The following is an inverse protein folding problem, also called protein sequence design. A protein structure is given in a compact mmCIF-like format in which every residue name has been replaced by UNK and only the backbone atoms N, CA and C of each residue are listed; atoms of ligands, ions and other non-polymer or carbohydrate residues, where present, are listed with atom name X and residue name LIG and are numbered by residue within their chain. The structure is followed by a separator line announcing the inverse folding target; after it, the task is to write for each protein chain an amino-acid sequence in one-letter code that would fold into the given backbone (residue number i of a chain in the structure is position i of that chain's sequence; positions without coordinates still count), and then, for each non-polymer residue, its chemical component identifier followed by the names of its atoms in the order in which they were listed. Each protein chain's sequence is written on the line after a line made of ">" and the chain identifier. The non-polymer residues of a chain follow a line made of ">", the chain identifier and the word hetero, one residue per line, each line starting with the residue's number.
data_IF_199190865961
#
_entry.id   IF_199190865961
#
_cell.length_a   1.000
_cell.length_b   1.000
_cell.length_c   1.000
_cell.angle_alpha   90.00
_cell.angle_beta   90.00
_cell.angle_gamma   90.00
#
_symmetry.space_group_name_H-M   'P 1'
#
loop_
_entity.id
_entity.type
_entity.pdbx_description
1 polymer ?
#
# COMPACT_ATOMS: atom_id res chain seq x y z
N UNK A 1 -23.53 20.91 -8.17
CA UNK A 1 -22.93 20.92 -6.63
C UNK A 1 -21.96 20.04 -6.37
N UNK A 2 -22.13 18.44 -6.48
CA UNK A 2 -20.56 17.84 -6.26
C UNK A 2 -19.68 17.55 -6.88
N UNK A 3 -19.59 18.44 -8.33
CA UNK A 3 -18.22 18.39 -8.81
C UNK A 3 -17.53 19.94 -8.70
N UNK A 4 -18.35 20.68 -7.99
CA UNK A 4 -18.00 21.82 -7.48
C UNK A 4 -16.95 21.65 -6.20
N UNK A 5 -17.44 20.39 -4.99
CA UNK A 5 -17.22 20.10 -4.08
C UNK A 5 -15.73 19.39 -4.42
N UNK A 6 -15.88 18.76 -5.43
CA UNK A 6 -14.66 17.55 -5.51
C UNK A 6 -13.59 18.83 -6.50
N UNK A 7 -13.87 19.62 -7.00
CA UNK A 7 -12.91 20.62 -7.67
C UNK A 7 -12.54 21.56 -6.69
N UNK A 8 -12.79 22.31 -5.21
CA UNK A 8 -12.31 22.43 -3.86
C UNK A 8 -11.70 22.06 -3.68
N UNK A 9 -11.61 20.64 -3.49
CA UNK A 9 -10.99 19.93 -2.27
C UNK A 9 -9.40 19.38 -3.50
N UNK A 10 -9.87 19.25 -4.32
CA UNK A 10 -8.33 19.09 -5.31
C UNK A 10 -7.78 20.41 -5.49
N UNK A 11 -7.90 21.44 -5.08
CA UNK A 11 -7.17 22.77 -5.03
C UNK A 11 -6.82 22.73 -3.78
N UNK A 12 -6.85 22.30 -2.56
CA UNK A 12 -6.77 22.09 -1.43
C UNK A 12 -5.58 21.33 -1.00
N UNK A 13 -5.92 20.18 -1.81
CA UNK A 13 -4.57 19.31 -1.82
C UNK A 13 -4.01 19.59 -3.09
N UNK A 14 -3.78 20.72 -3.73
CA UNK A 14 -2.80 21.01 -4.46
C UNK A 14 -1.86 22.28 -4.14
N UNK A 15 -2.92 22.85 -3.35
CA UNK A 15 -2.17 24.30 -2.32
C UNK A 15 -1.13 23.43 -1.10
N UNK A 16 -1.61 22.21 -0.35
CA UNK A 16 -1.05 21.63 0.59
C UNK A 16 0.54 20.89 -0.03
N UNK A 17 0.51 21.13 -1.33
CA UNK A 17 1.91 20.44 -2.31
C UNK A 17 1.94 18.83 -2.14
N UNK A 18 0.44 18.01 -2.09
CA UNK A 18 0.55 16.41 -1.75
C UNK A 18 0.10 15.74 -3.10
N UNK A 19 -0.40 17.10 -4.18
CA UNK A 19 -0.70 16.66 -5.80
C UNK A 19 -0.11 15.13 -6.27
N UNK A 20 1.13 15.42 -6.26
CA UNK A 20 1.72 13.60 -6.91
C UNK A 20 1.45 12.69 -6.21
N UNK A 21 1.34 12.71 -5.11
CA UNK A 21 1.44 11.36 -3.79
C UNK A 21 -0.54 10.97 -4.44
N UNK A 22 -1.07 12.08 -4.44
CA UNK A 22 -2.49 12.06 -4.13
C UNK A 22 -2.71 11.21 -5.31
N UNK A 23 -2.33 11.76 -6.82
CA UNK A 23 -2.34 11.03 -7.67
C UNK A 23 -1.64 9.28 -8.17
N UNK A 24 -0.67 9.26 -7.22
CA UNK A 24 -0.27 7.64 -7.11
C UNK A 24 -1.08 6.61 -6.44
N UNK A 25 -2.25 7.01 -5.69
CA UNK A 25 -2.87 6.66 -4.52
C UNK A 25 -3.70 6.54 -3.89
N UNK A 26 -4.61 7.93 -4.34
CA UNK A 26 -5.85 7.97 -4.31
C UNK A 26 -6.77 7.19 -4.68
N UNK A 27 -7.89 7.02 -3.02
CA UNK A 27 -9.18 6.18 -3.36
C UNK A 27 -10.28 7.22 -3.38
N UNK A 28 -11.03 7.14 -3.68
CA UNK A 28 -12.26 8.23 -3.61
C UNK A 28 -13.80 7.37 -3.29
N UNK A 29 -13.60 7.84 -2.18
CA UNK A 29 -15.13 6.83 -1.32
C UNK A 29 -16.13 7.69 -1.06
N UNK A 30 -17.23 7.29 -1.53
CA UNK A 30 -18.62 7.40 -2.14
C UNK A 30 -19.61 7.49 -1.16
N UNK A 31 -19.32 8.11 0.08
CA UNK A 31 -19.57 7.82 1.26
C UNK A 31 -21.50 8.68 1.48
N UNK A 32 -21.76 7.85 1.85
CA UNK A 32 -23.76 7.93 1.95
C UNK A 32 -24.42 7.39 1.24
N UNK A 33 -23.83 6.08 0.88
CA UNK A 33 -24.63 5.23 -0.59
C UNK A 33 -26.31 4.57 -0.10
N UNK A 34 -26.34 4.68 1.13
CA UNK A 34 -27.63 4.52 1.67
C UNK A 34 -28.59 5.66 1.78
N UNK A 35 -28.34 6.66 0.94
CA UNK A 35 -29.54 7.50 0.79
C UNK A 35 -30.00 7.56 -0.66
N UNK A 36 -29.22 6.97 -1.11
CA UNK A 36 -29.49 6.94 -2.76
C UNK A 36 -30.81 5.80 -2.73
N UNK A 37 -31.93 6.23 -4.00
CA UNK A 37 -32.88 5.32 -4.06
C UNK A 37 -31.86 3.93 -4.51
N UNK A 38 -32.53 3.20 -4.33
CA UNK A 38 -32.17 1.32 -5.04
C UNK A 38 -31.80 1.30 -6.31
N UNK A 39 -32.00 2.03 -7.49
CA UNK A 39 -31.52 2.25 -8.96
C UNK A 39 -30.40 3.24 -9.06
N UNK A 40 -30.44 3.94 -8.23
CA UNK A 40 -29.39 5.10 -8.68
C UNK A 40 -28.18 3.89 -7.38
N UNK A 41 -28.04 3.54 -6.09
CA UNK A 41 -27.33 2.91 -5.69
C UNK A 41 -26.60 1.92 -6.66
N UNK A 42 -27.53 0.91 -7.14
CA UNK A 42 -27.44 -0.08 -8.11
C UNK A 42 -26.13 0.24 -9.84
N UNK A 43 -26.90 1.46 -9.91
CA UNK A 43 -26.14 2.55 -10.73
C UNK A 43 -24.84 2.45 -10.77
N UNK A 44 -24.24 3.42 -9.30
CA UNK A 44 -23.60 3.80 -9.03
C UNK A 44 -22.76 2.12 -8.95
N UNK A 45 -23.01 0.92 -8.02
CA UNK A 45 -22.43 0.10 -7.59
C UNK A 45 -21.33 -0.23 -9.06
N UNK A 46 -22.32 -0.53 -10.27
CA UNK A 46 -21.92 -0.80 -11.26
C UNK A 46 -20.78 0.03 -12.39
N UNK A 47 -21.09 1.58 -12.55
CA UNK A 47 -19.83 2.05 -11.86
C UNK A 47 -18.65 2.05 -11.59
N UNK A 48 -18.52 1.73 -10.47
CA UNK A 48 -17.84 1.78 -9.49
C UNK A 48 -16.61 -0.09 -9.57
N UNK A 49 -17.23 -0.56 -10.10
CA UNK A 49 -16.87 -1.87 -10.57
C UNK A 49 -15.51 -1.74 -11.72
N UNK A 50 -16.30 -0.67 -12.63
CA UNK A 50 -15.66 0.02 -13.57
C UNK A 50 -14.20 0.67 -13.81
N UNK A 51 -14.02 1.25 -12.27
CA UNK A 51 -12.99 2.17 -11.79
C UNK A 51 -13.01 1.74 -9.92
N UNK A 52 -11.65 0.94 -9.81
CA UNK A 52 -11.06 0.59 -8.72
C UNK A 52 -10.56 1.92 -7.81
N UNK A 53 -10.81 3.00 -8.37
CA UNK A 53 -10.16 3.94 -7.89
C UNK A 53 -11.44 4.64 -6.50
N UNK A 54 -12.77 4.25 -7.39
CA UNK A 54 -13.63 4.20 -6.38
C UNK A 54 -14.99 3.23 -5.13
N UNK A 55 -14.88 3.68 -4.22
CA UNK A 55 -15.64 3.07 -3.84
C UNK A 55 -16.75 3.28 -2.52
N UNK A 56 -18.07 3.14 -3.33
CA UNK A 56 -19.22 3.22 -2.43
C UNK A 56 -19.23 2.88 -0.97
N UNK A 57 -20.00 3.44 0.03
CA UNK A 57 -19.78 3.28 0.78
C UNK A 57 -21.13 3.67 1.64
N UNK A 58 -21.71 2.94 2.83
CA UNK A 58 -22.51 3.78 3.80
C UNK A 58 -21.29 3.60 5.24
N UNK A 59 -21.00 4.67 5.58
CA UNK A 59 -20.27 4.60 7.09
C UNK A 59 -21.36 4.36 8.42
N UNK A 60 -22.71 4.73 8.14
CA UNK A 60 -23.72 4.49 8.89
C UNK A 60 -24.43 2.95 9.09
N UNK A 61 -24.40 2.18 7.72
CA UNK A 61 -25.08 0.81 7.75
C UNK A 61 -23.23 0.06 8.05
N UNK A 62 -22.29 0.60 7.68
CA UNK A 62 -21.08 -0.29 7.52
C UNK A 62 -20.71 -0.81 6.01
N UNK A 63 -22.02 -0.79 5.27
CA UNK A 63 -21.95 -1.10 3.61
C UNK A 63 -20.85 -0.83 2.73
N UNK A 64 -20.26 -1.56 2.02
CA UNK A 64 -19.21 -1.35 1.42
C UNK A 64 -17.53 -1.46 2.40
N UNK A 65 -17.89 -0.90 3.60
CA UNK A 65 -16.39 -0.66 4.23
C UNK A 65 -15.12 -1.90 4.56
N UNK A 66 -15.91 -3.37 4.23
CA UNK A 66 -14.75 -4.49 3.77
C UNK A 66 -13.93 -4.02 2.58
N UNK A 67 -15.07 -3.76 1.89
CA UNK A 67 -14.25 -3.64 0.16
C UNK A 67 -12.99 -2.07 0.23
N UNK A 68 -13.71 -1.46 1.24
CA UNK A 68 -12.74 0.17 1.49
C UNK A 68 -11.05 -0.67 1.90
N UNK A 69 -11.80 -1.68 3.03
CA UNK A 69 -9.99 -1.57 4.42
C UNK A 69 -9.61 -2.98 2.83
N UNK A 70 -9.85 -4.01 2.19
CA UNK A 70 -9.50 -4.69 1.17
C UNK A 70 -8.50 -3.81 0.32
N UNK A 71 -9.31 -2.94 0.04
CA UNK A 71 -8.58 -2.06 -1.42
C UNK A 71 -7.13 -1.42 -0.62
N UNK A 72 -7.61 -0.76 0.37
CA UNK A 72 -6.42 -0.10 0.88
C UNK A 72 -5.28 -0.89 1.52
N UNK A 73 -5.90 -2.44 2.21
CA UNK A 73 -4.88 -3.58 2.32
C UNK A 73 -3.82 -4.03 1.01
N UNK A 74 -4.55 -4.14 -0.60
CA UNK A 74 -3.96 -4.44 -1.43
C UNK A 74 -2.80 -3.18 -2.01
N UNK A 75 -3.17 -1.90 -1.85
CA UNK A 75 -2.72 -1.06 -2.19
C UNK A 75 -1.19 -0.47 -1.16
N UNK A 76 -1.50 -0.88 -0.09
CA UNK A 76 -0.22 -0.84 0.95
C UNK A 76 0.40 -1.71 0.81
N UNK A 77 0.31 -3.04 0.52
CA UNK A 77 1.07 -4.20 -0.15
C UNK A 77 1.39 -4.12 -1.24
N UNK A 78 0.86 -3.74 -2.54
CA UNK A 78 1.57 -3.21 -4.12
C UNK A 78 2.95 -2.63 -3.92
N UNK A 79 3.16 -1.62 -2.99
CA UNK A 79 4.09 -1.28 -2.72
C UNK A 79 5.51 -1.84 -1.94
N UNK A 80 5.07 -3.43 -1.86
CA UNK A 80 5.93 -4.05 -0.73
C UNK A 80 6.92 -4.54 -2.20
N UNK A 81 8.53 -4.85 -1.69
CA UNK A 81 8.95 -5.68 -1.97
C UNK A 81 9.55 -7.17 -1.41
N UNK A 82 9.65 -8.51 -2.00
CA UNK A 82 10.18 -9.31 -0.97
C UNK A 82 11.87 -8.99 -1.61
N UNK A 83 12.48 -9.39 -0.14
CA UNK A 83 14.08 -9.62 -0.48
C UNK A 83 14.40 -11.04 0.33
N UNK A 84 15.32 -11.52 -0.59
CA UNK A 84 15.93 -12.28 0.15
C UNK A 84 17.37 -11.94 0.51
N UNK A 85 17.82 -11.51 1.22
CA UNK A 85 19.15 -11.37 1.90
C UNK A 85 20.00 -12.11 2.24
N UNK A 86 21.52 -11.84 2.20
CA UNK A 86 22.33 -13.18 3.18
C UNK A 86 22.66 -11.99 3.67
N UNK A 87 22.52 -11.70 4.69
CA UNK A 87 23.25 -10.88 6.64
C UNK A 87 24.16 -11.39 6.76
N UNK A 88 25.24 -11.16 6.63
CA UNK A 88 27.37 -11.77 6.89
C UNK A 88 26.69 -11.80 9.28
N UNK A 89 27.47 -12.41 9.89
CA UNK A 89 27.09 -12.73 11.48
C UNK A 89 27.78 -11.66 11.91
N UNK A 90 28.53 -10.83 11.25
CA UNK A 90 29.50 -9.53 11.75
C UNK A 90 28.49 -8.29 11.73
N UNK A 91 27.40 -8.51 10.87
CA UNK A 91 26.30 -7.23 10.46
C UNK A 91 24.92 -7.58 11.14
N UNK A 92 25.32 -7.60 12.38
CA UNK A 92 23.74 -7.73 13.46
C UNK A 92 23.01 -6.10 13.52
N UNK A 93 23.74 -5.32 12.85
CA UNK A 93 22.90 -3.87 12.47
C UNK A 93 21.97 -4.40 11.05
N UNK A 94 22.68 -4.61 10.19
CA UNK A 94 21.30 -5.08 9.25
C UNK A 94 20.04 -5.96 9.16
N UNK A 95 20.58 -7.12 10.28
CA UNK A 95 19.30 -7.79 10.84
C UNK A 95 18.45 -6.98 11.43
N UNK A 96 18.62 -6.23 12.39
CA UNK A 96 18.18 -5.24 12.91
C UNK A 96 17.09 -4.19 12.43
N UNK A 97 17.85 -4.08 11.30
CA UNK A 97 17.20 -2.90 10.72
C UNK A 97 16.19 -3.92 9.61
N UNK A 98 16.10 -4.75 8.99
CA UNK A 98 14.80 -5.49 8.49
C UNK A 98 14.15 -5.89 9.34
N UNK A 99 13.93 -6.45 11.01
CA UNK A 99 13.24 -6.38 11.92
C UNK A 99 12.59 -5.12 12.14
N UNK A 100 13.15 -4.25 11.75
CA UNK A 100 12.38 -3.04 12.64
C UNK A 100 11.64 -2.33 11.50
N UNK A 101 12.34 -2.53 9.86
CA UNK A 101 11.55 -1.71 9.41
C UNK A 101 10.89 -2.23 7.97
N UNK A 102 11.19 -3.57 7.73
CA UNK A 102 10.41 -4.71 7.22
C UNK A 102 9.89 -5.34 8.02
N UNK A 103 8.83 -6.38 6.90
CA UNK A 103 8.53 -7.68 7.58
C UNK A 103 9.28 -9.16 7.53
N UNK A 104 9.31 -9.66 8.21
CA UNK A 104 10.94 -10.83 8.16
C UNK A 104 9.41 -11.64 7.94
N UNK A 105 9.83 -12.65 6.71
CA UNK A 105 8.60 -13.95 6.08
C UNK A 105 9.41 -14.86 6.35
N UNK A 106 10.84 -14.97 6.57
CA UNK A 106 11.59 -16.06 6.84
C UNK A 106 13.30 -15.92 7.16
N UNK A 107 13.39 -16.54 8.34
CA UNK A 107 15.41 -16.33 8.76
C UNK A 107 15.85 -18.16 8.72
N UNK A 108 16.91 -18.04 8.20
CA UNK A 108 17.91 -19.33 8.05
C UNK A 108 18.96 -19.18 8.81
N UNK A 109 19.79 -19.25 9.73
CA UNK A 109 21.05 -19.08 9.98
C UNK A 109 22.12 -20.30 9.13
N UNK A 110 23.32 -19.73 8.69
CA UNK A 110 24.52 -20.68 8.66
C UNK A 110 25.36 -20.40 8.56
N UNK A 111 26.52 -21.20 8.16
CA UNK A 111 28.10 -20.83 7.99
C UNK A 111 28.81 -19.28 7.76
N UNK A 112 28.11 -19.12 6.38
CA UNK A 112 28.13 -17.89 5.89
C UNK A 112 27.56 -16.56 6.19
N UNK A 113 26.90 -16.64 7.08
CA UNK A 113 25.76 -16.03 7.56
C UNK A 113 24.54 -15.94 7.82
N UNK A 114 23.50 -15.10 8.26
CA UNK A 114 21.63 -15.47 8.21
C UNK A 114 21.50 -15.13 6.95
N UNK A 115 20.42 -15.97 6.00
CA UNK A 115 19.50 -15.95 5.03
C UNK A 115 18.20 -15.56 5.87
N UNK A 116 17.63 -14.46 5.67
CA UNK A 116 16.76 -13.71 5.57
C UNK A 116 15.94 -13.51 4.73
N UNK A 117 13.88 -13.36 4.47
CA UNK A 117 13.64 -13.22 3.50
C UNK A 117 12.56 -11.90 4.49
N UNK A 118 12.65 -10.81 3.64
CA UNK A 118 11.94 -9.79 4.59
C UNK A 118 10.76 -9.30 3.32
N UNK A 119 10.02 -8.47 3.53
CA UNK A 119 9.10 -7.21 2.87
C UNK A 119 9.69 -6.20 3.28
N UNK A 120 9.92 -4.86 2.48
CA UNK A 120 10.39 -3.65 2.50
C UNK A 120 9.11 -2.56 1.36
N UNK A 121 9.14 -1.56 2.26
CA UNK A 121 8.90 -0.57 1.30
C UNK A 121 9.64 -0.89 0.08
N UNK A 122 9.81 0.34 -0.97
CA UNK A 122 10.34 1.10 -1.70
C UNK A 122 11.46 1.94 -0.81
N UNK A 123 10.68 2.49 0.21
CA UNK A 123 11.48 3.57 0.72
C UNK A 123 12.64 2.71 1.77
N UNK A 124 12.28 1.47 2.75
CA UNK A 124 13.03 0.53 3.30
C UNK A 124 14.07 0.27 2.19
N UNK A 125 14.07 -0.51 1.48
CA UNK A 125 14.41 -0.70 0.42
C UNK A 125 16.33 0.12 0.54
N UNK A 126 15.74 0.94 -0.33
CA UNK A 126 16.62 1.92 -0.58
C UNK A 126 17.48 2.34 0.65
N UNK A 127 17.03 2.47 1.80
CA UNK A 127 17.67 2.71 3.02
C UNK A 127 18.04 1.70 3.33
N UNK A 128 18.54 0.81 2.83
CA UNK A 128 18.92 -0.23 3.43
C UNK A 128 19.87 -0.81 2.09
N UNK A 129 20.01 -0.70 1.10
CA UNK A 129 20.70 -0.36 0.22
C UNK A 129 22.09 0.57 0.87
N UNK A 130 21.43 1.73 0.93
CA UNK A 130 22.84 2.86 1.37
C UNK A 130 23.39 3.00 2.46
N UNK A 131 22.37 2.13 3.60
CA UNK A 131 22.97 1.49 5.03
C UNK A 131 24.16 0.47 5.17
N UNK A 132 23.47 -0.64 3.79
CA UNK A 132 24.65 -1.84 3.95
C UNK A 132 24.97 -2.07 2.75
N UNK A 133 26.12 -1.54 1.98
CA UNK A 133 25.82 -2.42 0.55
C UNK A 133 26.48 -3.04 0.34
N UNK A 134 27.43 -3.72 1.50
CA UNK A 134 28.12 -4.69 1.51
C UNK A 134 27.18 -6.18 1.75
N UNK A 135 25.54 -6.01 2.03
CA UNK A 135 24.98 -7.56 2.26
C UNK A 135 24.20 -7.18 0.48
N UNK A 136 24.36 -8.57 0.19
CA UNK A 136 23.85 -9.01 -1.28
C UNK A 136 22.35 -9.77 -0.39
N UNK A 137 21.47 -9.25 -1.76
CA UNK A 137 20.55 -9.44 -2.19
C UNK A 137 19.77 -9.95 -3.04
N UNK A 138 18.78 -10.40 -3.12
CA UNK A 138 17.63 -10.47 -4.22
C UNK A 138 16.64 -10.28 -4.34
N UNK A 139 15.76 -9.63 -5.50
CA UNK A 139 14.46 -8.62 -4.93
C UNK A 139 13.55 -9.29 -6.04
N UNK A 140 12.50 -9.85 -5.18
CA UNK A 140 11.22 -10.55 -5.92
C UNK A 140 10.10 -9.27 -5.83
N UNK A 141 9.36 -8.85 -6.63
CA UNK A 141 7.68 -8.45 -6.78
C UNK A 141 6.98 -9.38 -6.52
N UNK A 142 6.18 -9.53 -5.14
CA UNK A 142 5.07 -10.64 -5.21
C UNK A 142 4.35 -10.28 -6.64
N UNK A 143 3.61 -11.41 -7.23
CA UNK A 143 2.98 -10.71 -8.35
C UNK A 143 1.58 -10.85 -7.97
N UNK A 144 1.42 -9.41 -8.61
CA UNK A 144 -0.41 -8.80 -8.80
C UNK A 144 -1.45 -10.05 -8.03
N UNK A 145 -1.46 -10.08 -6.53
CA UNK A 145 -2.89 -11.46 -6.24
C UNK A 145 -3.78 -10.59 -6.97
N UNK A 146 -4.08 -11.64 -7.61
CA UNK A 146 -6.01 -11.79 -8.15
C UNK A 146 -6.73 -11.42 -7.39
#
# INVERSE_FOLDING_TARGET
>A
DTLAQKSDVEGVLKMLGVSEQVDRGLVEVLNKSDLLPESERAALQTACARNENQIPVSAATGDGLDDLLRTIEDRLAAGRVEIDAVVPASDGAALAYLYRVGEVLARRDGEDGCFVRARLDDAGLRRFENSFPQVKYESSRPAKSR
#
